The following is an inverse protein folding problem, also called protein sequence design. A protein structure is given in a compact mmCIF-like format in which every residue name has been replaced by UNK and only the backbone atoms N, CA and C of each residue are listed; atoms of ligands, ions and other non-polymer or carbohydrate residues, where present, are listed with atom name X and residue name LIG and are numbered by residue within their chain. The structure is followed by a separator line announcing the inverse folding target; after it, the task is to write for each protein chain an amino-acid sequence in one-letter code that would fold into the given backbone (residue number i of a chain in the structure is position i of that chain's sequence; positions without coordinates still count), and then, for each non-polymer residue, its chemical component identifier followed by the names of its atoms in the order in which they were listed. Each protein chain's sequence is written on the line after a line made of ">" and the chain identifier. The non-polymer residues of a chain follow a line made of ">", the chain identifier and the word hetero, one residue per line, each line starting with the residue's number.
data_IF_182484314289
#
_entry.id   IF_182484314289
#
_cell.length_a   1.000
_cell.length_b   1.000
_cell.length_c   1.000
_cell.angle_alpha   90.00
_cell.angle_beta   90.00
_cell.angle_gamma   90.00
#
_symmetry.space_group_name_H-M   'P 1'
#
loop_
_entity.id
_entity.type
_entity.pdbx_description
1 polymer ?
#
# COMPACT_ATOMS: atom_id res chain seq x y z
N UNK A 1 8.93 3.22 -1.34
CA UNK A 1 7.48 2.58 -1.57
C UNK A 1 7.44 0.66 -0.39
N UNK A 2 6.61 1.00 -0.20
CA UNK A 2 6.02 -0.49 1.08
C UNK A 2 4.50 -0.95 0.31
N UNK A 3 4.38 -2.12 -0.47
CA UNK A 3 3.57 -3.00 -0.57
C UNK A 3 2.98 -3.90 0.32
N UNK A 4 2.26 -4.15 1.24
CA UNK A 4 1.66 -4.44 2.40
C UNK A 4 0.78 -6.12 2.23
N UNK A 5 0.94 -6.86 2.40
CA UNK A 5 0.29 -8.20 2.03
C UNK A 5 0.61 -9.21 1.94
N UNK A 6 0.51 -10.54 1.35
CA UNK A 6 0.44 -11.77 1.45
C UNK A 6 0.91 -11.90 -0.03
N UNK A 7 1.32 -13.54 0.14
CA UNK A 7 1.48 -13.70 -1.41
C UNK A 7 -0.14 -15.12 -2.34
N UNK A 8 -1.11 -14.73 -0.68
CA UNK A 8 -2.63 -15.33 -1.13
C UNK A 8 -3.44 -14.17 -1.55
N UNK A 9 -4.12 -14.54 -3.14
CA UNK A 9 -5.45 -13.51 -2.52
C UNK A 9 -5.73 -12.21 -3.33
N UNK A 10 -6.76 -11.29 -2.80
CA UNK A 10 -6.42 -9.98 -2.86
C UNK A 10 -5.59 -9.42 -1.98
N UNK A 11 -5.02 -9.83 -0.93
CA UNK A 11 -3.71 -9.97 0.05
C UNK A 11 -2.63 -9.45 -0.86
N UNK A 12 -2.15 -10.20 -2.15
CA UNK A 12 -1.15 -10.15 -2.83
C UNK A 12 -0.99 -8.93 -3.83
N UNK A 13 -2.33 -7.93 -4.20
CA UNK A 13 -2.23 -6.95 -5.06
C UNK A 13 -1.53 -5.50 -3.85
N UNK A 14 -0.90 -5.49 -3.35
CA UNK A 14 -0.12 -4.11 -2.96
C UNK A 14 1.12 -4.55 -3.58
N UNK A 15 1.96 -6.36 -3.16
CA UNK A 15 2.99 -6.75 -3.75
C UNK A 15 3.34 -6.46 -5.26
N UNK A 16 1.86 -7.38 -5.70
CA UNK A 16 2.28 -7.41 -7.10
C UNK A 16 2.07 -5.66 -7.95
N UNK A 17 1.79 -4.40 -7.42
CA UNK A 17 1.68 -2.91 -7.63
C UNK A 17 3.25 -2.13 -7.21
N UNK A 18 3.97 -2.94 -6.13
CA UNK A 18 5.22 -3.32 -5.95
C UNK A 18 6.36 -3.72 -6.99
N UNK A 19 5.84 -4.93 -7.38
CA UNK A 19 6.75 -5.76 -8.24
C UNK A 19 6.67 -4.71 -9.49
N UNK A 20 5.62 -4.50 -9.96
CA UNK A 20 5.38 -3.50 -11.28
C UNK A 20 6.08 -2.25 -11.18
N UNK A 21 6.21 -1.22 -10.00
CA UNK A 21 7.10 -0.28 -9.75
C UNK A 21 8.71 -0.37 -9.77
N UNK A 22 9.08 -1.77 -9.05
CA UNK A 22 10.45 -2.45 -9.89
C UNK A 22 10.53 -2.38 -11.12
N UNK A 23 9.61 -3.16 -11.62
CA UNK A 23 9.72 -3.62 -13.27
C UNK A 23 9.88 -2.31 -13.99
N UNK A 24 9.02 -1.19 -13.63
CA UNK A 24 9.22 0.35 -14.08
C UNK A 24 10.57 1.12 -14.37
N UNK A 25 11.34 0.72 -13.67
CA UNK A 25 12.80 1.17 -13.62
C UNK A 25 12.32 2.96 -12.81
N UNK A 26 11.80 3.01 -11.57
CA UNK A 26 12.04 3.70 -10.93
C UNK A 26 12.90 3.75 -10.20
N UNK A 27 14.05 4.86 -10.72
CA UNK A 27 15.46 4.84 -9.54
C UNK A 27 15.50 5.36 -8.52
N UNK A 28 16.13 5.69 -7.47
CA UNK A 28 16.20 6.50 -7.18
C UNK A 28 15.37 6.18 -4.88
N UNK A 29 14.20 5.19 -5.89
CA UNK A 29 13.26 5.27 -4.69
C UNK A 29 13.12 3.35 -4.42
N UNK A 30 13.53 3.43 -2.84
CA UNK A 30 13.26 1.97 -2.05
C UNK A 30 12.20 1.27 -2.39
N UNK A 31 11.48 0.05 -3.04
CA UNK A 31 10.47 -0.31 -3.35
C UNK A 31 10.41 -1.45 -2.59
N UNK A 32 9.48 -1.65 -1.55
CA UNK A 32 9.66 -3.49 -1.05
C UNK A 32 8.54 -3.90 -0.74
N UNK A 33 8.26 -5.68 -0.77
CA UNK A 33 7.64 -5.74 -0.45
C UNK A 33 7.28 -6.33 0.90
N UNK A 34 6.27 -5.60 2.04
CA UNK A 34 5.99 -6.23 3.48
C UNK A 34 5.14 -7.51 3.44
N UNK A 35 5.24 -7.81 4.41
CA UNK A 35 3.96 -9.29 5.08
C UNK A 35 2.95 -8.29 6.14
N UNK A 36 3.76 -7.37 6.92
CA UNK A 36 2.87 -7.06 7.80
C UNK A 36 2.85 -5.14 8.10
N UNK A 37 1.64 -4.58 8.57
CA UNK A 37 2.11 -2.71 8.63
C UNK A 37 3.10 -3.04 9.61
N UNK A 38 3.57 -3.84 10.74
CA UNK A 38 4.25 -3.55 11.49
C UNK A 38 5.80 -3.48 10.95
N UNK A 39 6.05 -3.87 10.01
CA UNK A 39 7.39 -3.78 9.05
C UNK A 39 7.58 -2.25 8.77
N UNK A 40 6.90 -1.55 8.84
CA UNK A 40 6.85 -0.33 8.62
C UNK A 40 7.80 0.47 9.41
N UNK A 41 7.60 -0.32 11.01
CA UNK A 41 8.86 0.40 12.06
C UNK A 41 10.30 0.67 11.64
N UNK A 42 10.35 -0.58 10.64
CA UNK A 42 12.02 -1.26 10.59
C UNK A 42 12.32 -0.39 9.33
N UNK A 43 11.58 0.63 8.50
CA UNK A 43 12.01 0.72 7.48
C UNK A 43 11.40 2.96 7.29
N UNK A 44 11.18 2.89 8.18
CA UNK A 44 10.18 4.73 8.66
C UNK A 44 11.82 5.53 8.84
N UNK A 45 12.76 4.80 9.69
CA UNK A 45 14.29 5.92 10.34
C UNK A 45 14.83 5.92 8.73
N UNK A 46 14.82 7.40 8.77
CA UNK A 46 16.01 8.00 7.79
C UNK A 46 15.66 8.45 6.45
N UNK A 47 13.89 8.13 6.56
CA UNK A 47 13.70 8.36 4.85
C UNK A 47 12.67 9.81 4.95
N UNK A 48 13.17 10.69 3.62
CA UNK A 48 12.18 11.77 3.63
C UNK A 48 10.81 11.54 3.53
N UNK A 49 9.89 10.67 3.21
CA UNK A 49 8.52 10.30 2.51
C UNK A 49 8.29 8.75 2.23
N UNK A 50 7.78 8.68 3.03
CA UNK A 50 6.40 7.09 2.85
C UNK A 50 5.85 6.61 1.63
N UNK A 51 5.66 5.71 0.97
CA UNK A 51 4.57 5.64 -0.04
C UNK A 51 4.01 3.97 0.41
N UNK A 52 2.63 4.07 1.30
CA UNK A 52 2.43 2.59 1.81
C UNK A 52 0.95 2.48 0.39
N UNK A 53 1.33 1.10 0.27
CA UNK A 53 -0.07 0.66 -0.82
C UNK A 53 0.04 -0.79 -0.17
N UNK A 54 -1.48 -0.48 0.17
CA UNK A 54 -2.16 -1.93 0.56
C UNK A 54 -3.67 -1.92 0.31
N UNK A 55 -4.41 -3.06 0.01
CA UNK A 55 -6.22 -3.16 0.10
C UNK A 55 -6.91 -3.21 1.01
N UNK A 56 -7.94 -2.57 1.36
CA UNK A 56 -8.81 -2.11 1.77
C UNK A 56 -10.07 -3.15 1.53
N UNK A 57 -11.25 -3.87 2.49
CA UNK A 57 -12.53 -4.23 1.39
C UNK A 57 -14.00 -3.27 1.56
N UNK A 58 -14.25 -2.82 0.52
CA UNK A 58 -15.18 -2.13 0.31
C UNK A 58 -16.10 -2.35 -1.11
N UNK A 59 -17.05 -1.25 -1.50
CA UNK A 59 -18.18 -1.62 -2.43
C UNK A 59 -17.29 -1.17 -3.93
N UNK A 60 -16.62 -0.87 -3.87
CA UNK A 60 -16.16 0.07 -4.95
C UNK A 60 -14.94 -0.91 -5.66
N UNK A 61 -15.05 -1.84 -5.84
CA UNK A 61 -13.96 -3.16 -6.26
C UNK A 61 -13.07 -2.25 -7.50
N UNK A 62 -11.92 -2.97 -7.09
CA UNK A 62 -10.67 -1.83 -8.70
C UNK A 62 -10.53 -0.50 -8.37
N UNK A 63 -11.35 0.52 -7.55
CA UNK A 63 -10.88 1.53 -7.00
C UNK A 63 -9.49 1.90 -6.35
N UNK A 64 -8.29 2.60 -6.84
CA UNK A 64 -7.44 3.55 -5.89
C UNK A 64 -7.60 4.72 -5.25
N UNK A 65 -7.66 4.39 -4.35
CA UNK A 65 -7.65 6.02 -3.09
C UNK A 65 -5.95 6.39 -2.76
N UNK A 66 -6.15 7.88 -3.16
CA UNK A 66 -4.51 8.68 -2.24
C UNK A 66 -5.27 9.51 -1.16
N UNK A 67 -4.64 8.74 -0.16
CA UNK A 67 -4.44 9.33 0.88
C UNK A 67 -3.18 10.14 1.69
N UNK A 68 -3.81 11.07 2.22
CA UNK A 68 -2.50 11.94 3.45
C UNK A 68 -2.81 11.27 4.56
N UNK A 69 -1.56 11.07 4.97
CA UNK A 69 -1.36 10.29 6.74
C UNK A 69 -0.88 11.83 7.45
N UNK A 70 -1.48 12.26 8.65
CA UNK A 70 -3.21 11.34 9.25
C UNK A 70 -4.68 11.90 8.59
N UNK A 71 -5.40 10.83 8.22
CA UNK A 71 -6.38 10.95 8.23
C UNK A 71 -7.26 9.99 8.28
N UNK A 72 -8.45 10.21 9.09
CA UNK A 72 -9.56 10.02 9.07
C UNK A 72 -10.44 8.95 8.80
N UNK A 73 -9.82 8.91 7.25
CA UNK A 73 -10.53 7.85 6.28
C UNK A 73 -9.61 6.55 6.53
N UNK A 74 -8.73 6.66 6.89
CA UNK A 74 -7.29 5.87 6.88
C UNK A 74 -7.92 4.75 7.94
N UNK A 75 -8.12 5.42 9.58
CA UNK A 75 -8.98 4.69 10.76
C UNK A 75 -10.17 4.06 10.25
N UNK A 76 -10.94 4.46 9.23
CA UNK A 76 -12.21 3.65 9.14
C UNK A 76 -12.36 3.03 8.14
N UNK A 77 -10.91 2.47 7.29
CA UNK A 77 -10.89 1.91 6.35
C UNK A 77 -10.89 0.27 7.02
N UNK A 78 -11.66 -0.78 6.49
CA UNK A 78 -11.64 -1.90 6.40
C UNK A 78 -10.09 -2.85 5.86
N UNK A 79 -9.42 -2.87 6.23
CA UNK A 79 -8.41 -3.72 5.84
C UNK A 79 -7.96 -5.28 5.76
N UNK A 80 -7.51 -5.42 4.41
CA UNK A 80 -7.83 -7.19 4.52
C UNK A 80 -6.64 -7.86 5.12
N UNK A 81 -5.84 -7.24 5.88
CA UNK A 81 -5.00 -7.93 6.83
C UNK A 81 -5.88 -7.82 8.15
N UNK A 82 -5.75 -9.27 8.61
CA UNK A 82 -6.53 -9.00 9.83
C UNK A 82 -5.91 -10.16 11.12
N UNK A 83 -4.24 -10.04 10.66
CA UNK A 83 -3.43 -10.47 12.01
C UNK A 83 -2.49 -8.87 12.57
N UNK A 84 -2.42 -9.11 13.84
CA UNK A 84 -1.35 -8.05 14.61
C UNK A 84 -2.10 -6.28 14.41
N UNK A 85 -1.42 -5.66 13.84
CA UNK A 85 -1.50 -4.18 13.85
C UNK A 85 -1.96 -4.06 12.50
N UNK A 86 -2.95 -3.15 12.63
CA UNK A 86 -3.24 -2.63 11.03
C UNK A 86 -2.41 -1.40 10.73
N UNK A 87 -2.85 -0.91 9.93
CA UNK A 87 -1.68 0.48 9.21
C UNK A 87 -2.33 1.80 9.56
N UNK A 88 -3.07 1.61 10.31
CA UNK A 88 -3.32 3.33 10.92
C UNK A 88 -2.50 3.07 12.61
N UNK A 89 -2.83 1.63 12.73
CA UNK A 89 -2.09 1.24 14.71
C UNK A 89 -0.45 1.54 14.26
N UNK A 90 0.47 0.90 13.25
CA UNK A 90 1.44 0.61 12.84
C UNK A 90 2.17 2.22 12.72
N UNK A 91 1.46 3.25 12.01
CA UNK A 91 1.44 4.91 11.70
C UNK A 91 1.52 5.60 13.15
N UNK A 92 0.27 5.24 13.55
CA UNK A 92 0.72 6.01 15.23
C UNK A 92 2.01 5.13 16.19
N UNK A 93 1.91 4.26 15.93
CA UNK A 93 3.15 3.74 16.84
C UNK A 93 4.45 4.17 16.26
N UNK A 94 4.85 4.33 15.32
CA UNK A 94 5.97 5.16 13.97
C UNK A 94 5.85 6.56 15.08
N UNK A 95 5.16 7.47 14.97
CA UNK A 95 4.52 8.36 14.93
C UNK A 95 5.35 9.01 16.55
N UNK A 96 4.53 8.18 17.38
CA UNK A 96 4.79 7.72 18.88
C UNK A 96 6.64 7.75 19.54
N UNK A 97 6.82 6.88 18.46
CA UNK A 97 8.13 6.48 18.37
C UNK A 97 9.20 7.66 17.87
N UNK A 98 8.50 8.67 17.09
CA UNK A 98 9.85 9.10 16.34
C UNK A 98 9.80 9.05 15.19
N UNK A 99 10.07 8.20 14.69
CA UNK A 99 10.05 7.46 13.40
C UNK A 99 9.47 8.24 11.86
N UNK A 100 8.56 8.42 11.88
CA UNK A 100 7.65 8.63 10.92
C UNK A 100 7.99 10.10 10.23
N UNK A 101 7.83 9.54 8.56
CA UNK A 101 9.09 10.73 8.06
C UNK A 101 7.87 12.02 8.12
N UNK A 102 8.21 13.03 6.96
CA UNK A 102 7.49 14.14 7.16
C UNK A 102 5.97 14.19 6.28
N UNK A 103 6.41 13.27 5.12
CA UNK A 103 5.04 12.71 4.39
C UNK A 103 5.18 11.63 4.11
N UNK A 104 3.63 11.30 4.49
CA UNK A 104 3.13 9.69 4.21
C UNK A 104 2.13 9.66 3.59
N UNK A 105 1.99 9.19 2.25
CA UNK A 105 0.99 9.14 1.25
C UNK A 105 0.46 7.47 1.42
N UNK A 106 -0.86 7.40 1.22
CA UNK A 106 -1.45 5.87 1.72
C UNK A 106 -1.76 5.81 0.54
N UNK A 107 -1.41 4.42 -0.39
CA UNK A 107 -2.64 4.30 -1.41
C UNK A 107 -3.30 3.08 -1.12
N UNK A 108 -4.07 3.21 -1.69
CA UNK A 108 -5.43 2.28 -0.65
C UNK A 108 -6.15 1.20 -2.23
N UNK A 109 -6.18 0.49 -2.04
CA UNK A 109 -6.65 -0.53 -3.11
C UNK A 109 -7.97 -1.14 -2.58
N UNK A 110 -9.14 -0.77 -3.27
CA UNK A 110 -10.08 -1.27 -2.84
C UNK A 110 -10.80 -2.62 -3.47
N UNK A 111 -10.89 -3.71 -2.70
CA UNK A 111 -11.77 -5.07 -2.83
C UNK A 111 -13.41 -5.81 -2.73
N UNK A 112 -13.60 -6.65 -3.25
CA UNK A 112 -15.00 -7.07 -2.88
C UNK A 112 -14.71 -8.26 -1.61
N UNK A 113 -13.30 -8.52 -0.97
CA UNK A 113 -13.04 -9.39 -0.19
C UNK A 113 -13.05 -10.71 -0.43
N UNK A 114 -12.89 -11.84 0.29
CA UNK A 114 -12.65 -13.51 0.06
C UNK A 114 -12.78 -14.04 -0.96
N UNK A 115 -13.29 -13.46 -2.30
CA UNK A 115 -12.82 -13.79 -3.84
C UNK A 115 -11.19 -14.08 -3.87
N UNK A 116 -10.84 -15.81 -4.06
CA UNK A 116 -9.29 -16.20 -3.99
C UNK A 116 -8.93 -15.29 -5.37
N UNK A 117 -9.50 -15.43 -6.22
CA UNK A 117 -8.81 -15.58 -7.89
C UNK A 117 -8.99 -14.32 -8.19
N UNK A 118 -9.45 -12.96 -7.96
CA UNK A 118 -9.98 -12.13 -8.26
C UNK A 118 -8.46 -11.04 -8.85
N UNK A 119 -7.41 -11.41 -7.92
CA UNK A 119 -5.95 -10.81 -7.87
C UNK A 119 -5.18 -11.15 -9.00
N UNK A 120 -5.95 -12.70 -9.78
CA UNK A 120 -5.14 -13.40 -10.89
C UNK A 120 -5.77 -13.29 -12.05
N UNK A 121 -7.05 -12.66 -12.09
CA UNK A 121 -7.89 -12.21 -13.28
C UNK A 121 -6.99 -11.35 -14.21
N UNK A 122 -7.17 -11.62 -15.69
CA UNK A 122 -6.69 -10.69 -16.46
C UNK A 122 -6.95 -8.74 -16.16
N UNK A 123 -8.80 -8.82 -15.46
CA UNK A 123 -9.16 -7.67 -15.54
C UNK A 123 -8.21 -6.89 -14.31
N UNK A 124 -7.75 -7.50 -13.09
CA UNK A 124 -6.92 -7.60 -12.35
C UNK A 124 -5.48 -7.04 -11.97
N UNK A 125 -5.24 -7.80 -13.32
CA UNK A 125 -3.66 -7.73 -13.88
C UNK A 125 -3.36 -6.28 -14.68
N UNK A 126 -4.87 -5.82 -15.13
CA UNK A 126 -4.77 -4.32 -16.00
C UNK A 126 -5.07 -3.30 -14.77
N UNK A 127 -5.66 -3.60 -14.05
CA UNK A 127 -6.12 -2.60 -12.66
C UNK A 127 -4.57 -2.57 -12.13
N UNK A 128 -3.84 -3.21 -12.01
CA UNK A 128 -3.03 -3.83 -10.96
C UNK A 128 -1.88 -2.41 -11.97
N UNK A 129 -1.64 -2.72 -13.60
CA UNK A 129 -0.50 -2.10 -14.49
C UNK A 129 -1.08 -0.44 -14.26
N UNK A 130 -2.37 -0.65 -14.23
CA UNK A 130 -2.71 1.66 -14.12
C UNK A 130 -2.38 1.46 -12.86
N UNK A 131 -2.51 1.28 -11.74
CA UNK A 131 -2.20 1.33 -10.62
C UNK A 131 -1.03 1.72 -10.34
N UNK A 132 0.24 1.04 -10.92
CA UNK A 132 1.88 1.41 -11.22
C UNK A 132 1.60 2.75 -11.47
N UNK A 133 1.32 2.65 -12.61
CA UNK A 133 1.81 3.85 -13.99
C UNK A 133 1.48 4.92 -13.36
N UNK A 134 0.22 5.20 -12.41
CA UNK A 134 -0.24 6.42 -12.04
C UNK A 134 0.55 6.60 -10.40
N UNK A 135 0.97 5.55 -9.64
CA UNK A 135 1.52 5.84 -8.74
C UNK A 135 3.02 5.89 -9.00
N UNK A 136 3.72 5.35 -9.92
CA UNK A 136 5.19 6.22 -10.45
C UNK A 136 4.82 7.30 -11.15
N UNK A 137 4.04 7.82 -11.55
CA UNK A 137 3.54 9.37 -12.44
C UNK A 137 4.04 10.26 -11.48
N UNK A 138 2.87 9.90 -10.22
CA UNK A 138 3.16 10.95 -8.82
C UNK A 138 4.73 10.83 -8.41
N UNK A 139 5.36 9.80 -8.10
CA UNK A 139 6.58 9.49 -7.89
C UNK A 139 7.98 9.96 -7.78
N UNK A 140 7.27 10.19 -9.57
CA UNK A 140 8.51 10.94 -10.44
C UNK A 140 8.27 12.96 -10.06
N UNK A 141 6.92 13.23 -9.71
CA UNK A 141 6.78 14.54 -9.31
C UNK A 141 7.17 14.94 -8.10
N UNK A 142 7.26 13.97 -7.32
CA UNK A 142 7.55 14.53 -5.82
C UNK A 142 8.99 14.82 -6.08
#
# INVERSE_FOLDING_TARGET
>A
VIGIGSAHGQDAIGWRVVERLICSGIEEIACIAARSPSEILDRCEGIDALHLIDACIGPESGRLHRLQWPDDRVVALRWTSTHGIDVPGALHLALELRMLPASVTIWVIECEGDRIDGARSNAWQQKIESFAERIASELRQS
#
